data_IF_672499304727
#
_entry.id   IF_672499304727
#
_cell.length_a   1.000
_cell.length_b   1.000
_cell.length_c   1.000
_cell.angle_alpha   90.00
_cell.angle_beta   90.00
_cell.angle_gamma   90.00
#
_symmetry.space_group_name_H-M   'P 1'
#
loop_
_entity.id
_entity.type
_entity.pdbx_description
1 polymer ?
#
# COMPACT_ATOMS: atom_id res chain seq x y z
N UNK A 1 -8.09 6.90 -22.81
CA UNK A 1 -8.52 8.34 -21.25
C UNK A 1 -7.55 7.82 -20.43
N UNK A 2 -6.64 8.37 -19.87
CA UNK A 2 -5.73 7.56 -18.17
C UNK A 2 -6.91 8.39 -17.35
N UNK A 3 -7.50 7.81 -16.70
CA UNK A 3 -7.66 8.92 -15.24
C UNK A 3 -6.59 9.02 -14.42
N UNK A 4 -6.71 10.01 -14.18
CA UNK A 4 -5.20 11.17 -13.65
C UNK A 4 -5.73 11.05 -12.07
N UNK A 5 -6.73 10.51 -11.91
CA UNK A 5 -7.27 10.88 -10.38
C UNK A 5 -6.81 9.40 -9.84
N UNK A 6 -6.18 9.77 -8.98
CA UNK A 6 -5.53 8.25 -7.73
C UNK A 6 -7.01 8.64 -6.92
N UNK A 7 -8.17 7.68 -7.18
CA UNK A 7 -9.36 7.48 -6.50
C UNK A 7 -9.33 6.56 -5.13
N UNK A 8 -8.60 5.91 -4.43
CA UNK A 8 -7.68 5.49 -3.38
C UNK A 8 -6.94 6.18 -2.44
N UNK A 9 -7.25 6.01 -1.26
CA UNK A 9 -5.65 6.80 -0.06
C UNK A 9 -5.84 5.71 0.94
N UNK A 10 -4.57 5.42 1.78
CA UNK A 10 -4.63 4.14 2.57
C UNK A 10 -4.91 5.56 3.97
N UNK A 11 -5.46 4.94 5.08
CA UNK A 11 -5.64 5.41 6.15
C UNK A 11 -4.49 4.75 7.03
N UNK A 12 -3.90 5.81 7.77
CA UNK A 12 -2.50 5.08 8.72
C UNK A 12 -3.22 4.63 9.81
N UNK A 13 -4.28 4.96 10.50
CA UNK A 13 -5.47 4.56 11.90
C UNK A 13 -5.60 3.26 11.21
N UNK A 14 -5.95 3.03 10.56
CA UNK A 14 -6.58 1.51 9.66
C UNK A 14 -5.90 0.67 9.70
N UNK A 15 -4.36 1.34 9.09
CA UNK A 15 -3.52 0.27 9.23
C UNK A 15 -2.53 -0.39 10.34
N UNK A 16 -3.04 0.73 11.30
CA UNK A 16 -2.39 0.30 12.97
C UNK A 16 -3.28 -0.61 13.86
N UNK A 17 -4.19 -0.26 13.06
CA UNK A 17 -5.24 -1.49 13.70
C UNK A 17 -5.74 -3.00 13.33
N UNK A 18 -4.38 -3.16 12.22
CA UNK A 18 -4.50 -4.54 11.74
C UNK A 18 -3.62 -5.50 12.59
N UNK A 19 -4.22 -6.57 12.96
CA UNK A 19 -3.72 -7.61 14.17
C UNK A 19 -3.33 -8.87 13.28
N UNK A 20 -3.22 -10.10 13.53
CA UNK A 20 -3.04 -11.46 13.38
C UNK A 20 -1.94 -11.41 12.17
N UNK A 21 -1.32 -12.71 12.19
CA UNK A 21 -0.36 -13.36 11.15
C UNK A 21 -0.48 -12.83 9.48
N UNK A 22 -1.62 -13.03 9.73
CA UNK A 22 -1.54 -12.89 7.97
C UNK A 22 -1.82 -11.00 8.13
N UNK A 23 -2.15 -10.31 8.67
CA UNK A 23 -2.16 -8.98 8.69
C UNK A 23 -1.30 -8.34 7.30
N UNK A 24 -0.28 -8.97 7.11
CA UNK A 24 0.73 -8.01 6.47
C UNK A 24 0.84 -8.58 4.70
N UNK A 25 0.64 -9.73 5.24
CA UNK A 25 -0.13 -10.83 3.54
C UNK A 25 -0.74 -10.28 2.83
N UNK A 26 -1.77 -10.00 3.97
CA UNK A 26 -3.47 -9.66 3.44
C UNK A 26 -3.00 -8.46 2.72
N UNK A 27 -2.55 -7.25 3.29
CA UNK A 27 -2.48 -5.81 2.72
C UNK A 27 -1.39 -5.52 2.01
N UNK A 28 -0.38 -6.49 1.59
CA UNK A 28 0.79 -6.60 0.42
C UNK A 28 -0.63 -7.17 -0.84
N UNK A 29 -1.15 -7.81 -0.39
CA UNK A 29 -1.93 -8.54 -1.99
C UNK A 29 -3.18 -7.13 -1.84
N UNK A 30 -3.49 -6.92 -1.34
CA UNK A 30 -4.55 -5.30 -1.91
C UNK A 30 -3.79 -4.52 -2.06
N UNK A 31 -2.28 -4.00 -2.00
CA UNK A 31 -1.83 -3.03 -2.45
C UNK A 31 -1.27 -3.19 -3.62
N UNK A 32 -0.74 -4.51 -4.25
CA UNK A 32 -0.06 -4.63 -5.37
C UNK A 32 -1.37 -4.86 -6.43
N UNK A 33 -2.42 -4.78 -5.95
CA UNK A 33 -3.40 -4.57 -7.28
C UNK A 33 -4.27 -3.21 -7.48
N UNK A 34 -3.85 -2.31 -6.19
CA UNK A 34 -4.32 -1.35 -5.98
C UNK A 34 -3.32 0.38 -6.23
N UNK A 35 -1.90 -0.38 -6.47
CA UNK A 35 -0.90 0.78 -6.01
C UNK A 35 -0.90 1.72 -7.34
N UNK A 36 -1.49 1.75 -8.52
CA UNK A 36 -1.43 2.53 -9.31
C UNK A 36 -2.68 3.48 -9.40
N UNK A 37 -3.75 3.22 -8.26
CA UNK A 37 -5.23 3.72 -8.26
C UNK A 37 -5.25 4.54 -7.31
N UNK A 38 -3.70 4.06 -6.05
CA UNK A 38 -3.81 4.99 -4.85
C UNK A 38 -2.57 6.33 -4.88
N UNK A 39 -3.62 6.94 -4.43
CA UNK A 39 -2.44 8.41 -4.34
C UNK A 39 -1.29 8.95 -4.07
N UNK A 40 -0.91 7.82 -2.92
CA UNK A 40 0.79 7.73 -2.85
C UNK A 40 1.04 6.44 -3.18
N UNK A 41 0.66 5.70 -4.32
CA UNK A 41 0.79 4.35 -4.90
C UNK A 41 2.67 3.80 -4.85
N UNK A 42 3.18 4.35 -6.05
CA UNK A 42 4.48 4.80 -6.48
C UNK A 42 5.37 5.16 -5.44
N UNK A 43 5.01 6.32 -4.64
CA UNK A 43 5.67 6.08 -3.47
C UNK A 43 6.14 5.59 -2.30
N UNK A 44 4.48 4.87 -1.82
CA UNK A 44 4.75 3.61 -0.97
C UNK A 44 5.41 2.24 -1.00
N UNK A 45 5.39 2.12 -2.84
CA UNK A 45 5.67 0.92 -3.13
C UNK A 45 7.53 1.23 -2.66
N UNK A 46 8.16 2.38 -3.45
CA UNK A 46 9.45 2.56 -3.02
C UNK A 46 10.00 2.57 -1.73
N UNK A 47 9.34 3.52 -0.51
CA UNK A 47 9.19 3.17 0.38
C UNK A 47 8.93 1.14 1.61
N UNK A 48 8.28 0.59 0.87
CA UNK A 48 8.05 -1.00 1.32
C UNK A 48 9.21 -1.53 0.89
N UNK A 49 9.59 -1.14 -0.39
CA UNK A 49 11.09 -1.66 -1.44
C UNK A 49 12.08 -1.23 0.07
N UNK A 50 12.42 -0.61 0.06
CA UNK A 50 13.86 -0.22 0.91
C UNK A 50 13.66 -0.06 2.31
N UNK A 51 12.38 -0.46 3.31
CA UNK A 51 12.29 -1.33 4.46
C UNK A 51 12.62 -2.52 4.05
N UNK A 52 12.21 -3.25 2.98
CA UNK A 52 12.25 -4.94 2.98
C UNK A 52 14.07 -5.16 2.61
N UNK A 53 14.33 -4.25 1.89
CA UNK A 53 15.69 -4.26 1.71
C UNK A 53 16.81 -4.00 2.63
N UNK A 54 16.52 -3.58 3.63
CA UNK A 54 16.77 -3.26 4.78
C UNK A 54 17.40 -4.28 5.64
N UNK A 55 16.99 -5.24 5.40
CA UNK A 55 17.80 -6.67 6.12
C UNK A 55 19.54 -6.54 5.88
#
# INVERSE_FOLDING_TARGET
MRFSDSVLAIDVEAVARLQGDDALSGLWNVFTKCKHSLHDGPRLENITWRLWHKE
#
